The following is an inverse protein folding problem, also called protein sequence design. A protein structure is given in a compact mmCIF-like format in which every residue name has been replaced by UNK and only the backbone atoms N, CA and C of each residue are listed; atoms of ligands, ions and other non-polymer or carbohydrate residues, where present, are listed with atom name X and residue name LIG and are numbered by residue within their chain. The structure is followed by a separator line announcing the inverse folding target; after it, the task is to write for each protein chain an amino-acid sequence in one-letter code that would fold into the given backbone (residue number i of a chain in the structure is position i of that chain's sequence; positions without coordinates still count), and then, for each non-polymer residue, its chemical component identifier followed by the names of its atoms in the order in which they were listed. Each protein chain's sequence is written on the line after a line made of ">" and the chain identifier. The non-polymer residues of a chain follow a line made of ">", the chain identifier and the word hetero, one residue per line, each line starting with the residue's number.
data_IF_719763674378
#
_entry.id   IF_719763674378
#
_cell.length_a   1.000
_cell.length_b   1.000
_cell.length_c   1.000
_cell.angle_alpha   90.00
_cell.angle_beta   90.00
_cell.angle_gamma   90.00
#
_symmetry.space_group_name_H-M   'P 1'
#
loop_
_entity.id
_entity.type
_entity.pdbx_description
1 polymer ?
#
# COMPACT_ATOMS: atom_id res chain seq x y z
N UNK A 1 -1.44 -16.54 -1.33
CA UNK A 1 -0.30 -15.38 -1.23
C UNK A 1 1.11 -15.86 -0.56
N UNK A 2 1.74 -16.09 -1.68
CA UNK A 2 3.70 -16.38 -0.86
C UNK A 2 4.30 -15.24 -0.33
N UNK A 3 4.75 -15.01 1.41
CA UNK A 3 4.80 -14.34 2.12
C UNK A 3 6.83 -14.61 1.91
N UNK A 4 7.65 -14.00 1.03
CA UNK A 4 8.66 -14.57 1.14
C UNK A 4 9.35 -12.72 1.83
N UNK A 5 10.15 -13.32 2.51
CA UNK A 5 11.17 -11.76 3.73
C UNK A 5 12.64 -12.00 3.33
N UNK A 6 13.13 -11.14 2.96
CA UNK A 6 14.82 -11.00 3.23
C UNK A 6 15.44 -10.43 4.10
N UNK A 7 16.01 -11.76 5.25
CA UNK A 7 16.23 -10.72 6.42
C UNK A 7 17.47 -10.54 6.16
N UNK A 8 18.38 -10.22 5.15
CA UNK A 8 19.48 -9.65 4.84
C UNK A 8 19.57 -8.46 4.61
N UNK A 9 17.86 -8.28 3.73
CA UNK A 9 18.02 -6.58 3.01
C UNK A 9 18.11 -5.45 4.00
N UNK A 10 17.82 -4.34 4.04
CA UNK A 10 18.30 -2.90 4.67
C UNK A 10 17.20 -2.65 4.94
N UNK A 11 15.76 -3.14 4.75
CA UNK A 11 14.97 -2.89 4.63
C UNK A 11 13.78 -3.79 6.06
N UNK A 12 13.50 -2.80 6.81
CA UNK A 12 12.87 -3.88 8.06
C UNK A 12 11.98 -4.92 7.70
N UNK A 13 12.05 -5.74 8.54
CA UNK A 13 10.69 -6.96 8.26
C UNK A 13 9.53 -6.70 8.13
N UNK A 14 9.07 -5.53 9.37
CA UNK A 14 7.66 -5.07 9.30
C UNK A 14 7.28 -4.70 8.05
N UNK A 15 8.27 -3.68 7.46
CA UNK A 15 7.83 -2.96 5.85
C UNK A 15 8.09 -3.55 5.09
N UNK A 16 8.52 -5.15 4.92
CA UNK A 16 8.48 -5.71 3.96
C UNK A 16 6.95 -6.41 3.92
N UNK A 17 6.53 -6.84 5.05
CA UNK A 17 5.57 -7.18 5.29
C UNK A 17 4.42 -6.86 5.21
N UNK A 18 4.53 -5.38 5.43
CA UNK A 18 3.36 -4.50 5.01
C UNK A 18 3.13 -4.28 3.45
N UNK A 19 4.44 -3.95 3.03
CA UNK A 19 3.97 -4.06 1.21
C UNK A 19 3.91 -4.96 0.52
N UNK A 20 4.19 -6.30 0.78
CA UNK A 20 3.55 -7.90 0.51
C UNK A 20 2.03 -7.78 0.66
N UNK A 21 1.55 -7.52 1.65
CA UNK A 21 -0.06 -7.86 2.05
C UNK A 21 -0.33 -6.66 0.56
N UNK A 22 -0.09 -5.04 0.89
CA UNK A 22 -0.29 -4.18 0.29
C UNK A 22 -0.69 -5.18 -1.37
N UNK A 23 0.46 -5.39 -1.58
CA UNK A 23 0.97 -5.77 -3.03
C UNK A 23 -0.37 -6.79 -3.14
N UNK A 24 -0.27 -7.96 -2.09
CA UNK A 24 -1.23 -8.77 -2.54
C UNK A 24 -2.96 -7.87 -2.72
N UNK A 25 -3.14 -7.18 -1.90
CA UNK A 25 -4.63 -6.25 -2.29
C UNK A 25 -4.81 -6.17 -3.17
N UNK A 26 -3.82 -4.96 -3.91
CA UNK A 26 -3.22 -4.38 -5.10
C UNK A 26 -3.30 -5.03 -6.61
N UNK A 27 -3.06 -6.75 -6.16
CA UNK A 27 -2.79 -7.64 -7.33
C UNK A 27 -4.37 -8.40 -7.41
N UNK A 28 -5.33 -7.91 -6.49
CA UNK A 28 -6.58 -8.53 -6.20
C UNK A 28 -6.04 -10.56 -5.74
N UNK A 29 -4.67 -10.20 -5.07
CA UNK A 29 -4.55 -11.99 -4.47
C UNK A 29 -5.14 -12.03 -2.80
N UNK A 30 -5.25 -10.65 -2.80
CA UNK A 30 -6.23 -10.41 -1.91
C UNK A 30 -7.54 -9.67 -1.39
N UNK A 31 -8.56 -10.43 -1.48
CA UNK A 31 -10.16 -9.56 -1.64
C UNK A 31 -10.60 -8.50 -0.35
N UNK A 32 -11.30 -7.58 -0.64
CA UNK A 32 -12.11 -7.31 0.47
C UNK A 32 -12.95 -8.61 1.58
N UNK A 33 -12.92 -8.10 2.88
CA UNK A 33 -13.54 -9.59 3.54
C UNK A 33 -12.50 -10.38 3.96
N UNK A 34 -11.39 -10.90 3.34
CA UNK A 34 -10.30 -12.05 3.35
C UNK A 34 -10.30 -11.65 4.79
N UNK A 35 -9.46 -13.11 5.30
CA UNK A 35 -9.23 -13.15 6.51
C UNK A 35 -7.43 -13.47 6.23
N UNK A 36 -6.61 -12.57 7.09
CA UNK A 36 -5.41 -12.97 7.31
C UNK A 36 -5.26 -13.77 8.60
N UNK A 37 -3.77 -14.72 8.32
CA UNK A 37 -3.19 -15.26 9.54
C UNK A 37 -3.39 -14.51 10.79
N UNK A 38 -3.72 -15.20 11.67
CA UNK A 38 -3.29 -14.54 13.36
C UNK A 38 -1.46 -14.06 13.27
N UNK A 39 -1.79 -12.96 14.19
CA UNK A 39 -0.41 -12.11 14.52
C UNK A 39 0.97 -13.39 14.52
N UNK A 40 0.54 -14.38 15.44
CA UNK A 40 0.96 -15.31 16.41
C UNK A 40 1.15 -16.42 15.35
N UNK A 41 0.46 -16.80 14.31
CA UNK A 41 0.10 -17.57 13.37
C UNK A 41 1.08 -17.70 12.09
N UNK A 42 1.35 -16.06 11.72
CA UNK A 42 2.14 -15.25 11.02
C UNK A 42 3.13 -15.10 11.15
N UNK A 43 3.54 -14.75 12.33
CA UNK A 43 4.85 -15.22 13.28
C UNK A 43 5.88 -16.53 13.23
N UNK A 44 4.91 -17.72 13.61
CA UNK A 44 5.03 -18.57 13.40
C UNK A 44 5.77 -19.42 12.18
N UNK A 45 4.77 -18.96 11.16
CA UNK A 45 5.05 -19.58 9.92
C UNK A 45 6.37 -18.69 9.12
N UNK A 46 6.57 -17.37 9.55
CA UNK A 46 7.92 -16.59 9.05
C UNK A 46 8.89 -16.55 9.46
N UNK A 47 8.63 -17.12 10.72
CA UNK A 47 10.08 -17.80 11.65
C UNK A 47 10.53 -16.29 11.97
N UNK A 48 9.60 -15.18 12.58
CA UNK A 48 10.00 -13.87 12.86
C UNK A 48 9.22 -13.82 14.04
N UNK A 49 9.84 -12.25 14.74
CA UNK A 49 9.18 -12.46 15.93
C UNK A 49 7.92 -11.88 15.74
N UNK A 50 7.14 -11.74 16.71
CA UNK A 50 5.30 -11.86 17.31
C UNK A 50 5.74 -10.46 16.86
N UNK A 51 6.43 -9.49 17.76
CA UNK A 51 6.35 -8.04 17.46
C UNK A 51 6.45 -7.11 16.23
N UNK A 52 7.24 -7.89 15.43
CA UNK A 52 7.11 -7.33 14.01
C UNK A 52 6.49 -7.25 13.27
N UNK A 53 5.08 -8.49 13.37
CA UNK A 53 4.12 -9.03 12.50
C UNK A 53 3.14 -7.84 13.44
N UNK A 54 2.77 -7.69 14.48
CA UNK A 54 2.01 -6.68 15.35
C UNK A 54 1.87 -5.72 14.80
N UNK A 55 3.44 -5.00 14.44
CA UNK A 55 3.58 -3.93 14.31
C UNK A 55 3.08 -3.95 12.30
N UNK A 56 3.43 -4.68 11.74
CA UNK A 56 3.18 -4.59 10.40
C UNK A 56 1.12 -4.18 10.21
N UNK A 57 0.87 -5.09 11.18
CA UNK A 57 -0.90 -5.39 10.99
C UNK A 57 -1.35 -4.01 11.62
N UNK A 58 -0.42 -3.67 12.45
CA UNK A 58 -0.90 -2.23 13.29
C UNK A 58 -1.19 -1.01 12.25
N UNK A 59 0.26 -0.83 11.61
CA UNK A 59 0.24 -0.15 10.23
C UNK A 59 -0.78 -0.45 9.05
N UNK A 60 -0.92 -1.30 8.80
CA UNK A 60 -2.36 -1.57 7.70
C UNK A 60 -3.32 -1.31 8.09
N UNK A 61 -3.87 -1.53 9.48
CA UNK A 61 -4.94 -0.76 10.13
C UNK A 61 -5.18 0.67 10.24
N UNK A 62 -3.87 1.32 10.88
CA UNK A 62 -4.07 2.65 10.70
C UNK A 62 -4.12 3.60 9.37
N UNK A 63 -3.67 2.48 8.32
CA UNK A 63 -3.13 3.04 6.78
C UNK A 63 -4.66 2.15 6.45
N UNK A 64 -5.66 1.84 6.71
CA UNK A 64 -7.23 1.85 6.57
C UNK A 64 -7.08 0.53 5.46
N UNK A 65 -6.07 -0.18 5.31
CA UNK A 65 -5.85 -1.83 4.78
C UNK A 65 -6.38 -2.35 5.43
N UNK A 66 -6.56 -2.90 6.50
CA UNK A 66 -7.07 -3.99 7.74
C UNK A 66 -7.80 -3.25 8.76
N UNK A 67 -8.74 -4.24 9.32
CA UNK A 67 -10.17 -4.15 10.52
C UNK A 67 -9.46 -5.38 11.06
N UNK A 68 -9.88 -5.01 12.34
CA UNK A 68 -9.96 -6.02 13.67
C UNK A 68 -11.06 -6.44 13.73
N UNK A 69 -11.89 -7.74 13.13
CA UNK A 69 -12.74 -7.96 13.69
C UNK A 69 -13.01 -8.68 15.46
N UNK A 70 -13.88 -8.96 16.46
CA UNK A 70 -13.87 -9.55 17.20
C UNK A 70 -14.19 -11.12 16.76
N UNK A 71 -13.54 -12.14 17.16
CA UNK A 71 -13.32 -13.26 16.71
C UNK A 71 -12.95 -13.68 15.21
N UNK A 72 -12.80 -12.61 14.57
CA UNK A 72 -11.86 -13.02 12.96
C UNK A 72 -10.69 -12.57 12.97
N UNK A 73 -10.07 -12.12 13.70
CA UNK A 73 -8.87 -11.33 13.52
C UNK A 73 -8.85 -10.55 12.68
N UNK A 74 -7.84 -10.43 11.83
CA UNK A 74 -7.47 -9.40 10.78
C UNK A 74 -8.37 -9.46 9.74
N UNK A 75 -9.29 -8.51 9.22
CA UNK A 75 -9.67 -8.49 7.85
C UNK A 75 -9.61 -7.60 6.52
N UNK A 76 -9.07 -7.73 5.38
CA UNK A 76 -8.83 -7.10 4.46
C UNK A 76 -10.17 -6.31 4.52
N UNK A 77 -9.93 -4.76 4.61
CA UNK A 77 -11.14 -3.53 5.16
C UNK A 77 -11.91 -3.87 3.23
N UNK A 78 -13.01 -3.58 3.27
CA UNK A 78 -13.70 -2.98 1.58
C UNK A 78 -13.94 -1.78 2.23
N UNK A 79 -13.56 -0.89 1.32
CA UNK A 79 -13.36 0.40 0.67
C UNK A 79 -15.08 0.85 0.70
N UNK A 80 -15.70 -0.44 -0.05
CA UNK A 80 -17.37 -0.19 -0.12
C UNK A 80 -17.96 -0.20 1.06
N UNK A 81 -17.81 -1.01 2.31
CA UNK A 81 -18.61 -1.62 3.75
C UNK A 81 -18.00 0.09 4.82
N UNK A 82 -17.34 0.93 4.28
CA UNK A 82 -17.33 2.21 4.67
C UNK A 82 -19.14 2.99 4.45
N UNK A 83 -19.81 2.56 4.82
CA UNK A 83 -21.35 2.86 4.81
C UNK A 83 -20.85 4.35 5.43
N UNK A 84 -22.29 5.01 4.66
CA UNK A 84 -21.92 6.41 5.06
C UNK A 84 -23.41 6.46 5.66
N UNK A 85 -23.16 6.52 6.88
CA UNK A 85 -23.93 6.50 7.98
C UNK A 85 -23.37 7.31 8.76
N UNK A 86 -24.11 8.51 8.82
CA UNK A 86 -24.02 9.96 9.49
C UNK A 86 -23.09 10.69 10.42
N UNK A 87 -21.91 9.70 10.15
CA UNK A 87 -20.62 10.41 10.50
C UNK A 87 -19.42 9.76 9.70
N UNK A 88 -19.79 8.87 8.80
CA UNK A 88 -18.79 8.46 8.14
C UNK A 88 -18.25 9.06 6.84
N UNK A 89 -19.03 9.97 6.53
CA UNK A 89 -19.01 10.81 5.43
C UNK A 89 -17.78 11.46 5.51
N UNK A 90 -17.51 11.93 6.65
CA UNK A 90 -16.54 13.25 6.57
C UNK A 90 -14.90 12.31 7.08
N UNK A 91 -15.16 10.76 7.38
CA UNK A 91 -13.79 9.75 7.67
C UNK A 91 -13.23 9.34 6.49
N UNK A 92 -14.15 8.75 5.66
CA UNK A 92 -13.71 8.73 4.34
C UNK A 92 -12.97 9.80 3.46
N UNK A 93 -13.78 10.87 3.05
CA UNK A 93 -12.92 12.21 2.74
C UNK A 93 -11.67 12.65 3.23
N UNK A 94 -11.71 11.98 4.90
CA UNK A 94 -10.42 11.82 5.71
C UNK A 94 -9.46 11.41 5.68
N UNK A 95 -9.80 10.24 5.14
CA UNK A 95 -8.88 8.64 5.00
C UNK A 95 -8.15 9.03 3.30
N UNK A 96 -9.26 9.58 2.42
CA UNK A 96 -8.57 10.12 1.17
C UNK A 96 -8.00 11.28 0.69
N UNK A 97 -8.29 12.11 1.87
CA UNK A 97 -7.53 13.40 1.69
C UNK A 97 -5.76 13.36 2.04
N UNK A 98 -5.94 12.35 3.68
CA UNK A 98 -4.80 11.91 4.27
C UNK A 98 -3.95 11.01 3.64
N UNK A 99 -4.36 10.51 2.85
CA UNK A 99 -3.74 8.95 1.53
C UNK A 99 -3.07 10.13 0.60
N UNK A 100 -3.80 11.28 -0.14
CA UNK A 100 -3.54 12.08 -0.98
C UNK A 100 -2.48 12.77 -0.67
N UNK A 101 -2.50 13.25 0.41
CA UNK A 101 -0.92 14.11 1.25
C UNK A 101 -0.18 13.08 0.96
N UNK A 102 0.18 12.08 1.93
CA UNK A 102 1.47 11.20 2.13
C UNK A 102 1.81 10.98 0.82
N UNK A 103 0.93 10.42 -0.11
CA UNK A 103 1.15 10.05 -1.56
C UNK A 103 1.87 11.13 -2.10
N UNK A 104 1.46 12.81 -2.45
CA UNK A 104 2.20 14.17 -2.57
C UNK A 104 3.22 14.16 -1.98
N UNK A 105 4.00 14.04 -0.58
CA UNK A 105 4.54 14.67 0.38
C UNK A 105 5.72 13.09 0.00
N UNK A 106 4.88 11.83 -0.26
CA UNK A 106 6.32 10.59 -0.89
C UNK A 106 7.26 11.38 -2.03
N UNK A 107 6.04 11.55 -3.09
CA UNK A 107 6.57 11.87 -4.42
C UNK A 107 7.33 13.24 -4.45
N UNK A 108 7.00 14.10 -3.83
CA UNK A 108 7.62 15.58 -3.54
C UNK A 108 8.97 15.15 -2.85
N UNK A 109 9.18 14.42 -1.85
CA UNK A 109 10.96 13.73 -0.91
C UNK A 109 11.43 13.07 -2.02
N UNK A 110 11.10 12.08 -3.17
CA UNK A 110 11.60 11.55 -4.09
C UNK A 110 12.13 12.42 -5.04
N UNK A 111 11.41 12.94 -5.27
CA UNK A 111 12.03 14.29 -6.20
C UNK A 111 12.96 14.98 -5.81
N UNK A 112 12.75 15.68 -4.68
CA UNK A 112 14.28 16.47 -3.68
C UNK A 112 15.37 15.13 -3.75
N UNK A 113 15.14 14.40 -3.67
CA UNK A 113 16.26 13.81 -3.28
C UNK A 113 16.74 12.97 -5.07
N UNK A 114 15.71 13.12 -5.86
CA UNK A 114 16.56 12.62 -7.25
C UNK A 114 17.70 14.28 -7.77
N UNK A 115 16.88 15.27 -7.55
CA UNK A 115 16.77 16.27 -8.08
C UNK A 115 18.55 16.89 -7.14
N UNK A 116 18.62 16.80 -6.06
CA UNK A 116 19.52 16.75 -5.36
C UNK A 116 21.20 15.69 -5.75
N UNK A 117 20.82 14.93 -6.25
CA UNK A 117 21.85 13.62 -6.88
C UNK A 117 21.81 14.28 -8.51
N UNK A 118 21.61 15.22 -9.01
CA UNK A 118 21.64 15.90 -10.27
C UNK A 118 21.13 15.32 -11.15
N UNK A 119 19.88 14.66 -11.06
CA UNK A 119 19.06 14.15 -11.69
C UNK A 119 17.69 15.11 -12.48
N UNK A 120 17.39 14.93 -13.78
CA UNK A 120 16.81 16.10 -13.86
C UNK A 120 15.00 15.72 -14.24
N UNK A 121 14.28 16.54 -14.16
CA UNK A 121 12.76 16.52 -14.35
C UNK A 121 12.53 15.09 -14.83
N UNK A 122 12.70 15.36 -16.49
CA UNK A 122 12.17 14.07 -17.65
C UNK A 122 13.04 13.03 -16.93
N UNK A 123 13.85 12.53 -16.32
CA UNK A 123 14.42 11.39 -15.71
C UNK A 123 13.40 10.78 -14.86
N UNK A 124 13.09 11.77 -13.92
CA UNK A 124 12.34 11.77 -12.68
C UNK A 124 10.47 10.88 -13.53
N UNK A 125 10.16 11.43 -14.53
CA UNK A 125 8.92 11.35 -15.40
C UNK A 125 8.97 10.06 -15.42
N UNK A 126 9.75 9.61 -16.52
CA UNK A 126 10.39 8.33 -16.70
C UNK A 126 10.41 7.46 -16.36
N UNK A 127 10.80 7.47 -15.24
CA UNK A 127 10.82 6.61 -13.77
C UNK A 127 9.84 6.08 -13.10
N UNK A 128 9.09 7.28 -12.94
CA UNK A 128 7.58 7.03 -12.27
C UNK A 128 6.60 6.07 -13.04
N UNK A 129 6.53 6.57 -14.42
CA UNK A 129 5.94 6.36 -15.61
C UNK A 129 6.42 4.72 -15.87
N UNK A 130 7.31 4.11 -15.72
CA UNK A 130 7.84 2.73 -15.60
C UNK A 130 6.96 2.36 -14.19
N UNK A 131 7.65 2.64 -13.34
CA UNK A 131 6.97 2.02 -11.93
C UNK A 131 5.40 1.88 -11.98
N UNK A 132 4.56 3.09 -12.83
CA UNK A 132 3.12 3.12 -12.75
C UNK A 132 2.88 1.78 -13.86
N UNK A 133 3.65 1.97 -14.96
CA UNK A 133 3.49 0.37 -15.59
C UNK A 133 3.18 -0.92 -15.14
N UNK A 134 4.09 -0.85 -14.58
CA UNK A 134 3.92 -2.40 -13.64
C UNK A 134 3.26 -2.54 -12.77
N UNK A 135 2.24 -1.54 -12.04
CA UNK A 135 1.47 -1.98 -11.23
C UNK A 135 0.22 -2.02 -11.41
N UNK A 136 0.03 -0.94 -12.95
CA UNK A 136 -1.30 -0.69 -13.31
C UNK A 136 -1.36 -2.01 -14.83
N UNK A 137 -0.76 -2.42 -14.99
CA UNK A 137 -0.37 -3.61 -15.98
C UNK A 137 -0.37 -2.54 -17.52
N UNK A 138 -0.17 -1.64 -17.24
CA UNK A 138 -0.09 -0.43 -18.91
C UNK A 138 1.00 -0.48 -19.66
N UNK A 139 1.16 -1.41 -21.10
CA UNK A 139 1.79 -0.46 -21.95
C UNK A 139 2.32 0.92 -22.06
N UNK A 140 3.55 0.89 -22.45
CA UNK A 140 4.52 1.79 -21.73
C UNK A 140 4.51 3.37 -22.87
N UNK A 141 3.50 2.80 -23.67
CA UNK A 141 2.94 3.39 -25.19
C UNK A 141 1.82 4.19 -24.75
N UNK A 142 1.20 4.02 -23.96
CA UNK A 142 -0.97 4.50 -23.83
C UNK A 142 -0.62 6.12 -23.09
N UNK A 143 0.71 6.49 -22.91
CA UNK A 143 0.15 7.71 -22.74
C UNK A 143 0.47 9.32 -23.53
N UNK A 144 -0.18 9.08 -24.56
CA UNK A 144 0.05 10.04 -25.78
C UNK A 144 -1.27 11.02 -26.35
N UNK A 145 -2.57 10.36 -25.88
CA UNK A 145 -4.04 10.40 -26.33
C UNK A 145 -4.58 10.74 -25.49
N UNK A 146 -4.56 11.75 -24.51
CA UNK A 146 -5.51 12.96 -23.58
C UNK A 146 -5.66 14.23 -24.46
N UNK A 147 -5.69 14.36 -25.71
CA UNK A 147 -5.57 15.83 -26.26
C UNK A 147 -7.33 15.54 -27.34
N UNK A 148 -8.37 15.12 -26.66
CA UNK A 148 -9.28 15.14 -27.16
C UNK A 148 -10.66 15.17 -26.72
N UNK A 149 -11.42 16.53 -26.19
CA UNK A 149 -12.61 16.21 -25.46
C UNK A 149 -12.63 17.80 -24.93
N UNK A 150 -12.84 18.87 -26.27
CA UNK A 150 -13.43 20.39 -25.73
C UNK A 150 -14.39 20.14 -26.01
#
# INVERSE_FOLDING_TARGET
>A
MIIDIDRSGDVPIYEQLRRRIVAGIANDELAPGDRLPSVRALAVDLGVNLHTVNKAYALLRDDGYLVMRRGSGAVVADRRDVRPDAVAGNAVRRIDAEQDWRMNDELYRLALEHKARGGGMAAFLAAARRQCARVYGMKADDTGNDRRAA
#
